data_IF_427494458562
#
_entry.id   IF_427494458562
#
_cell.length_a   1.000
_cell.length_b   1.000
_cell.length_c   1.000
_cell.angle_alpha   90.00
_cell.angle_beta   90.00
_cell.angle_gamma   90.00
#
_symmetry.space_group_name_H-M   'P 1'
#
loop_
_entity.id
_entity.type
_entity.pdbx_description
1 polymer ?
#
# COMPACT_ATOMS: atom_id res chain seq x y z
N UNK A 1 50.07 -35.98 23.19
CA UNK A 1 49.45 -35.72 24.47
C UNK A 1 49.10 -34.05 24.83
N UNK A 2 47.80 -34.33 25.10
CA UNK A 2 46.49 -34.99 25.66
C UNK A 2 45.58 -34.31 25.08
N UNK A 3 44.62 -35.37 24.13
CA UNK A 3 43.47 -36.12 24.38
C UNK A 3 42.08 -35.43 25.30
N UNK A 4 41.29 -34.58 24.64
CA UNK A 4 40.22 -35.05 25.04
C UNK A 4 38.53 -35.38 24.06
N UNK A 5 37.77 -35.63 24.27
CA UNK A 5 37.46 -36.39 23.24
C UNK A 5 36.06 -35.82 22.77
N UNK A 6 35.31 -36.62 21.53
CA UNK A 6 34.44 -35.99 20.76
C UNK A 6 32.92 -36.30 21.86
N UNK A 7 32.16 -35.20 21.61
CA UNK A 7 30.68 -36.24 22.11
C UNK A 7 29.75 -35.68 20.87
N UNK A 8 28.89 -36.31 20.08
CA UNK A 8 27.98 -35.59 18.89
C UNK A 8 26.92 -35.83 19.68
N UNK A 9 25.86 -34.69 19.78
CA UNK A 9 25.02 -35.44 19.45
C UNK A 9 23.93 -34.40 19.07
N UNK A 10 22.88 -34.50 18.33
CA UNK A 10 22.42 -33.73 17.49
C UNK A 10 21.34 -32.56 18.08
N UNK A 11 21.76 -31.67 17.17
CA UNK A 11 19.84 -30.79 16.93
C UNK A 11 19.58 -29.80 15.77
N UNK A 12 19.41 -31.25 14.57
CA UNK A 12 18.73 -31.25 13.04
C UNK A 12 17.48 -30.53 13.69
N UNK A 13 17.06 -29.70 12.68
CA UNK A 13 15.89 -29.17 12.14
C UNK A 13 15.06 -28.07 13.20
N UNK A 14 15.90 -26.92 12.74
CA UNK A 14 14.78 -25.72 13.27
C UNK A 14 15.12 -24.75 11.84
N UNK A 15 15.12 -25.48 10.90
CA UNK A 15 14.60 -24.57 9.57
C UNK A 15 13.32 -24.39 9.49
N UNK A 16 12.88 -23.27 10.39
CA UNK A 16 11.41 -22.66 10.36
C UNK A 16 11.27 -21.88 9.00
N UNK A 17 10.79 -22.59 8.55
CA UNK A 17 10.26 -21.86 7.18
C UNK A 17 8.99 -20.59 7.31
N UNK A 18 9.77 -19.68 7.07
CA UNK A 18 8.98 -18.67 7.11
C UNK A 18 8.08 -18.43 5.86
N UNK A 19 6.25 -19.19 6.36
CA UNK A 19 5.46 -18.94 5.17
C UNK A 19 4.87 -17.29 5.96
N UNK A 20 5.14 -16.74 4.95
CA UNK A 20 5.00 -15.43 5.07
C UNK A 20 3.36 -15.54 4.96
N UNK A 21 2.84 -15.64 6.32
CA UNK A 21 0.85 -15.36 6.17
C UNK A 21 0.59 -14.07 7.00
N UNK A 22 1.25 -12.66 5.59
CA UNK A 22 1.12 -11.71 6.35
C UNK A 22 -0.65 -10.87 5.48
N UNK A 23 -1.00 -11.72 4.30
CA UNK A 23 -2.07 -11.33 4.18
C UNK A 23 -3.52 -11.35 5.03
N UNK A 24 -3.61 -12.09 5.75
CA UNK A 24 -4.60 -12.63 6.79
C UNK A 24 -4.38 -11.30 7.89
N UNK A 25 -3.67 -10.81 8.23
CA UNK A 25 -3.69 -9.88 9.23
C UNK A 25 -3.74 -8.25 8.90
N UNK A 26 -4.04 -7.83 7.26
CA UNK A 26 -4.87 -6.95 6.70
C UNK A 26 -6.37 -6.81 6.76
N UNK A 27 -6.90 -8.11 6.54
CA UNK A 27 -8.10 -8.09 6.27
C UNK A 27 -8.59 -8.21 7.65
N UNK A 28 -7.98 -8.52 8.86
CA UNK A 28 -8.99 -7.80 9.90
C UNK A 28 -8.70 -6.35 10.00
N UNK A 29 -7.74 -5.73 9.77
CA UNK A 29 -7.94 -4.62 9.84
C UNK A 29 -9.05 -3.45 9.17
N UNK A 30 -9.44 -4.71 7.82
CA UNK A 30 -10.49 -3.88 7.17
C UNK A 30 -12.35 -4.74 7.53
N UNK A 31 -12.26 -5.85 8.25
CA UNK A 31 -13.22 -7.00 8.23
C UNK A 31 -14.13 -6.18 9.22
N UNK A 32 -13.68 -5.12 10.27
CA UNK A 32 -14.49 -4.39 11.23
C UNK A 32 -15.43 -2.86 10.56
N UNK A 33 -16.43 -3.78 9.80
CA UNK A 33 -16.90 -2.63 8.58
C UNK A 33 -18.62 -2.31 9.93
N UNK A 34 -18.75 -1.10 9.73
CA UNK A 34 -20.04 -0.59 8.74
C UNK A 34 -20.02 0.83 9.53
N UNK A 35 -19.46 1.64 10.54
CA UNK A 35 -19.39 2.97 10.53
C UNK A 35 -18.01 3.73 10.76
N UNK A 36 -16.92 3.06 10.58
CA UNK A 36 -15.38 3.69 10.67
C UNK A 36 -14.66 3.61 9.51
N UNK A 37 -15.00 2.52 8.63
CA UNK A 37 -14.35 2.68 6.59
C UNK A 37 -14.37 3.72 6.54
N UNK A 38 -15.51 4.87 6.05
CA UNK A 38 -14.63 5.80 5.75
C UNK A 38 -14.17 6.72 6.87
N UNK A 39 -13.69 7.13 7.67
CA UNK A 39 -13.01 7.54 8.88
C UNK A 39 -11.42 6.95 8.29
N UNK A 40 -11.34 5.19 8.10
CA UNK A 40 -9.93 5.07 8.00
C UNK A 40 -9.46 4.86 6.50
N UNK A 41 -10.62 5.43 5.71
CA UNK A 41 -9.70 5.38 3.92
C UNK A 41 -9.19 6.92 3.91
N UNK A 42 -9.90 7.47 4.63
CA UNK A 42 -9.59 9.12 4.47
C UNK A 42 -8.31 9.20 5.63
N UNK A 43 -8.42 8.48 6.47
CA UNK A 43 -7.26 8.86 7.57
C UNK A 43 -5.90 7.75 6.79
N UNK A 44 -6.12 6.91 5.86
CA UNK A 44 -4.92 6.44 5.11
C UNK A 44 -4.53 7.49 4.37
N UNK A 45 -5.51 8.04 3.54
CA UNK A 45 -5.49 9.10 2.30
C UNK A 45 -4.10 10.52 3.06
N UNK A 46 -5.15 11.01 4.04
CA UNK A 46 -4.08 11.97 4.33
C UNK A 46 -2.61 11.45 4.82
N UNK A 47 -2.82 10.38 5.57
CA UNK A 47 -1.63 9.82 6.23
C UNK A 47 -0.27 9.92 4.73
N UNK A 48 -0.67 9.30 3.86
CA UNK A 48 0.12 8.74 2.61
C UNK A 48 0.64 10.43 1.83
N UNK A 49 -0.63 11.19 2.23
CA UNK A 49 -0.36 13.03 1.74
C UNK A 49 0.58 13.39 2.23
N UNK A 50 0.75 13.23 3.78
CA UNK A 50 1.63 13.61 4.50
C UNK A 50 2.81 13.19 4.89
N UNK A 51 3.20 12.07 4.18
CA UNK A 51 4.36 10.85 4.08
C UNK A 51 5.23 11.79 2.18
N UNK A 52 4.40 11.90 1.64
CA UNK A 52 4.55 12.18 0.25
C UNK A 52 5.25 13.68 0.73
N UNK A 53 4.74 14.81 1.85
CA UNK A 53 4.94 16.11 2.14
C UNK A 53 6.74 15.80 2.97
N UNK A 54 6.29 14.70 3.97
CA UNK A 54 8.10 14.59 4.27
C UNK A 54 9.18 14.54 3.62
N UNK A 55 8.66 13.52 2.47
CA UNK A 55 9.77 13.03 1.43
C UNK A 55 10.24 14.34 1.24
N UNK A 56 9.71 14.96 0.54
CA UNK A 56 9.93 16.52 -0.26
C UNK A 56 10.70 17.44 0.69
N UNK A 57 9.97 17.60 1.96
CA UNK A 57 10.85 18.58 3.09
C UNK A 57 12.18 17.96 3.28
N UNK A 58 12.28 16.64 3.09
CA UNK A 58 13.80 16.16 3.71
C UNK A 58 14.38 16.46 2.28
N UNK A 59 13.89 16.26 1.28
CA UNK A 59 14.77 17.01 -0.10
C UNK A 59 15.20 18.28 0.11
N UNK A 60 14.74 19.04 0.22
CA UNK A 60 14.64 20.46 0.60
C UNK A 60 15.77 20.77 1.78
N UNK A 61 15.76 19.74 2.64
CA UNK A 61 16.57 19.95 4.08
C UNK A 61 18.11 19.96 3.46
N UNK A 62 18.13 18.70 3.01
CA UNK A 62 19.35 18.64 2.34
C UNK A 62 20.19 19.08 1.20
N UNK A 63 19.06 19.91 0.50
CA UNK A 63 19.51 20.92 -0.16
C UNK A 63 20.11 22.20 0.55
N UNK A 64 19.34 22.67 1.17
CA UNK A 64 19.64 23.61 2.20
C UNK A 64 20.83 23.64 2.99
N UNK A 65 21.23 21.89 3.31
CA UNK A 65 22.22 22.00 4.29
C UNK A 65 23.70 22.22 3.44
N UNK A 66 23.34 21.40 2.07
CA UNK A 66 24.41 21.67 1.25
C UNK A 66 24.93 23.25 1.13
N UNK A 67 23.74 24.05 0.53
CA UNK A 67 24.08 25.31 0.25
C UNK A 67 24.86 26.26 1.60
N UNK A 68 24.06 26.05 2.94
CA UNK A 68 24.42 26.37 3.91
C UNK A 68 25.81 26.08 4.35
N UNK A 69 26.26 24.77 3.83
CA UNK A 69 28.00 24.31 4.22
C UNK A 69 28.62 25.50 2.84
N UNK A 70 28.19 25.48 1.97
CA UNK A 70 29.36 25.73 0.77
C UNK A 70 29.83 27.52 1.35
N UNK A 71 28.63 27.78 1.93
CA UNK A 71 28.79 29.51 2.14
C UNK A 71 29.43 29.43 3.24
N UNK A 72 29.21 28.79 4.50
CA UNK A 72 30.24 28.33 5.79
C UNK A 72 31.46 27.99 5.13
N UNK A 73 31.49 27.20 4.79
CA UNK A 73 33.70 26.95 4.05
C UNK A 73 33.85 27.92 3.31
N UNK A 74 33.07 28.54 2.30
CA UNK A 74 33.66 30.31 1.48
C UNK A 74 34.02 31.23 2.40
N UNK A 75 33.33 31.40 3.59
CA UNK A 75 33.35 32.66 4.61
C UNK A 75 34.78 31.87 5.81
N UNK A 76 34.87 31.08 5.61
CA UNK A 76 35.80 29.82 6.92
C UNK A 76 37.12 30.41 6.02
N UNK A 77 37.24 29.65 4.59
CA UNK A 77 38.58 30.32 3.63
C UNK A 77 38.78 31.72 3.39
N UNK A 78 37.91 32.94 3.69
CA UNK A 78 38.03 34.05 3.83
C UNK A 78 38.40 34.81 5.01
N UNK A 79 38.21 34.11 6.35
CA UNK A 79 38.70 34.32 7.35
C UNK A 79 40.31 34.41 8.12
N UNK A 80 40.84 34.10 6.85
CA UNK A 80 42.76 34.34 7.24
C UNK A 80 43.05 33.33 8.46
N UNK A 81 42.03 32.29 8.88
CA UNK A 81 42.47 31.58 10.05
C UNK A 81 42.62 30.43 9.67
N UNK A 82 43.91 29.85 9.07
CA UNK A 82 43.92 28.48 9.57
C UNK A 82 43.26 27.34 10.18
N UNK A 83 43.44 27.53 11.19
CA UNK A 83 42.30 26.46 11.81
C UNK A 83 40.91 26.27 11.65
N UNK A 84 40.07 27.42 11.81
CA UNK A 84 39.04 27.80 11.12
C UNK A 84 38.75 26.93 9.26
N UNK A 85 39.51 27.35 8.91
CA UNK A 85 39.31 26.79 7.39
C UNK A 85 39.60 24.92 7.57
N UNK A 86 40.50 24.62 8.06
CA UNK A 86 40.58 23.00 8.53
C UNK A 86 39.54 22.50 8.94
N UNK A 87 39.27 22.83 9.83
CA UNK A 87 37.61 22.61 10.49
C UNK A 87 36.55 23.10 9.92
N UNK A 88 36.42 23.75 8.77
CA UNK A 88 35.21 23.88 7.69
C UNK A 88 35.34 22.37 6.56
N UNK A 89 36.68 22.86 6.21
CA UNK A 89 36.78 21.96 5.28
C UNK A 89 36.70 20.32 5.67
N UNK A 90 36.80 19.69 7.27
CA UNK A 90 36.68 18.50 7.26
C UNK A 90 35.12 18.48 7.62
N UNK A 91 34.00 19.48 8.23
CA UNK A 91 32.68 19.67 8.36
C UNK A 91 32.00 19.42 7.10
N UNK A 92 32.90 20.32 6.04
CA UNK A 92 32.02 20.13 5.03
C UNK A 92 32.10 18.73 4.41
N UNK A 93 33.61 18.37 4.35
CA UNK A 93 33.12 16.93 3.87
C UNK A 93 32.15 16.18 4.47
N UNK A 94 32.12 15.91 6.04
CA UNK A 94 30.98 15.24 6.89
C UNK A 94 29.50 15.44 6.04
N UNK A 95 29.59 16.75 6.03
CA UNK A 95 28.31 17.00 5.37
C UNK A 95 27.88 16.43 4.26
N UNK A 96 28.51 16.77 3.49
CA UNK A 96 28.80 16.08 1.70
C UNK A 96 28.39 14.54 2.24
N UNK A 97 29.31 13.56 2.66
CA UNK A 97 28.62 12.53 3.06
C UNK A 97 26.98 12.32 3.62
N UNK A 98 27.04 13.31 4.74
CA UNK A 98 25.35 13.11 5.37
C UNK A 98 24.33 13.36 4.17
N UNK A 99 24.39 14.46 3.83
CA UNK A 99 23.14 14.76 2.90
C UNK A 99 22.73 14.28 1.51
N UNK A 100 24.46 13.27 1.51
CA UNK A 100 24.27 12.67 0.15
C UNK A 100 23.50 11.11 0.53
N UNK A 101 23.48 10.53 1.68
CA UNK A 101 22.99 9.69 2.36
C UNK A 101 21.54 10.00 2.53
N UNK A 102 21.04 11.09 2.90
CA UNK A 102 19.70 11.57 3.46
C UNK A 102 19.35 11.28 2.14
N UNK A 103 19.55 11.77 0.93
CA UNK A 103 18.91 11.93 -0.15
C UNK A 103 18.64 10.86 -0.63
N UNK A 104 19.91 9.63 -0.57
CA UNK A 104 19.41 8.49 -0.77
C UNK A 104 18.29 7.72 0.22
N UNK A 105 18.32 8.13 1.47
CA UNK A 105 17.45 7.61 1.78
C UNK A 105 16.21 8.00 1.60
N UNK A 106 15.65 9.29 1.01
CA UNK A 106 14.64 10.24 0.50
C UNK A 106 14.43 9.28 -0.55
N UNK A 107 14.86 8.89 -1.70
CA UNK A 107 14.64 8.21 -2.49
C UNK A 107 13.93 6.61 -2.56
N UNK A 108 14.45 5.85 -1.39
CA UNK A 108 14.11 4.82 -0.88
C UNK A 108 12.33 5.52 -0.09
N UNK A 109 12.54 6.13 0.62
CA UNK A 109 11.73 6.69 1.26
C UNK A 109 10.14 7.19 0.50
N UNK A 110 10.29 7.75 -0.43
CA UNK A 110 9.86 8.02 -1.77
C UNK A 110 9.20 7.27 -2.25
N UNK A 111 10.03 6.27 -2.88
CA UNK A 111 9.51 4.66 -3.67
C UNK A 111 8.76 3.82 -2.58
N UNK A 112 8.83 3.88 -0.93
CA UNK A 112 7.91 2.95 -0.16
C UNK A 112 6.59 3.74 -0.44
N UNK A 113 6.51 5.22 -0.22
CA UNK A 113 5.19 5.68 -0.11
C UNK A 113 4.41 5.48 -1.32
N UNK A 114 4.97 5.61 -2.53
CA UNK A 114 4.40 5.19 -3.79
C UNK A 114 3.74 3.62 -3.88
N UNK A 115 4.53 3.19 -3.36
CA UNK A 115 4.34 1.47 -2.91
C UNK A 115 2.94 1.10 -2.67
N UNK A 116 2.83 2.25 -1.15
CA UNK A 116 1.63 2.63 -0.24
C UNK A 116 0.11 3.18 -1.28
N UNK A 117 0.82 4.33 -1.93
CA UNK A 117 -0.43 4.73 -2.99
C UNK A 117 -1.09 3.73 -3.87
N UNK A 118 0.08 2.90 -4.39
CA UNK A 118 -0.40 1.87 -5.44
C UNK A 118 -1.53 0.56 -4.73
N UNK A 119 -1.32 0.76 -3.41
CA UNK A 119 -2.13 -0.12 -2.61
C UNK A 119 -2.93 0.29 -2.14
N UNK A 120 -3.26 1.71 -1.89
CA UNK A 120 -4.84 2.00 -1.84
C UNK A 120 -5.55 2.04 -2.76
N UNK A 121 -5.01 2.48 -4.11
CA UNK A 121 -5.93 2.75 -5.36
C UNK A 121 -6.11 1.27 -5.57
N UNK A 122 -5.74 0.10 -5.76
CA UNK A 122 -6.01 -1.43 -5.85
C UNK A 122 -7.26 -1.88 -4.76
N UNK A 123 -7.03 -1.40 -3.34
CA UNK A 123 -8.06 -2.02 -2.63
C UNK A 123 -9.20 -1.01 -2.62
N UNK A 124 -9.07 -0.09 -3.42
CA UNK A 124 -10.51 1.09 -3.61
C UNK A 124 -10.63 0.37 -4.81
N UNK A 125 -10.25 -0.07 -6.20
CA UNK A 125 -10.83 -0.65 -7.24
C UNK A 125 -11.50 -1.80 -6.16
N UNK A 126 -10.94 -2.85 -5.29
CA UNK A 126 -11.67 -4.19 -5.04
C UNK A 126 -12.82 -4.06 -4.33
N UNK A 127 -12.68 -2.92 -3.53
CA UNK A 127 -14.29 -2.02 -2.99
C UNK A 127 -15.17 -1.72 -3.60
N UNK A 128 -14.68 -1.44 -4.73
CA UNK A 128 -16.11 -0.80 -5.30
C UNK A 128 -16.62 -1.88 -6.56
N UNK A 129 -15.36 -3.18 -6.93
CA UNK A 129 -15.85 -4.27 -7.55
C UNK A 129 -17.24 -5.11 -6.76
N UNK A 130 -16.81 -5.10 -5.54
CA UNK A 130 -17.70 -5.76 -4.08
C UNK A 130 -18.90 -4.98 -3.85
N UNK A 131 -18.62 -3.91 -4.09
CA UNK A 131 -20.44 -2.93 -4.03
C UNK A 131 -20.76 -3.54 -5.27
N UNK A 132 -20.04 -3.46 -6.12
CA UNK A 132 -21.21 -4.53 -7.57
C UNK A 132 -21.44 -5.03 -7.37
N UNK A 133 -20.88 -6.35 -7.24
CA UNK A 133 -21.02 -7.84 -6.87
C UNK A 133 -22.21 -7.97 -5.87
N UNK A 134 -22.68 -7.04 -4.77
CA UNK A 134 -23.72 -7.04 -3.82
C UNK A 134 -24.26 -6.45 -4.38
N UNK A 135 -24.37 -5.08 -5.40
CA UNK A 135 -26.04 -4.92 -5.93
C UNK A 135 -26.12 -5.73 -6.93
N UNK A 136 -25.29 -6.07 -7.81
CA UNK A 136 -26.06 -7.69 -9.07
C UNK A 136 -26.76 -8.52 -8.41
N UNK A 137 -26.20 -9.46 -6.98
CA UNK A 137 -26.26 -10.19 -6.18
C UNK A 137 -28.00 -9.90 -5.71
N UNK A 138 -27.93 -8.75 -5.37
CA UNK A 138 -29.76 -8.08 -4.76
C UNK A 138 -30.65 -7.61 -5.83
N UNK A 139 -29.92 -7.91 -6.87
CA UNK A 139 -30.66 -7.35 -8.28
C UNK A 139 -30.98 -8.60 -8.79
N UNK A 140 -30.59 -9.47 -8.80
CA UNK A 140 -30.57 -11.30 -8.87
C UNK A 140 -31.24 -11.93 -8.11
N UNK A 141 -31.48 -11.55 -6.78
CA UNK A 141 -32.34 -12.03 -6.08
C UNK A 141 -33.93 -11.53 -6.21
N UNK A 142 -34.15 -10.26 -6.40
CA UNK A 142 -35.29 -9.72 -7.01
C UNK A 142 -36.02 -10.07 -8.12
N UNK A 143 -34.75 -10.11 -9.19
CA UNK A 143 -35.48 -10.97 -10.29
C UNK A 143 -36.22 -12.30 -10.02
N UNK A 144 -35.15 -13.13 -9.84
CA UNK A 144 -35.60 -14.50 -9.43
C UNK A 144 -36.99 -14.35 -8.31
N UNK A 145 -37.11 -13.75 -7.18
CA UNK A 145 -38.14 -13.51 -6.81
C UNK A 145 -39.24 -13.27 -7.58
N UNK A 146 -39.01 -12.18 -8.43
CA UNK A 146 -40.38 -11.93 -9.41
C UNK A 146 -40.77 -12.56 -10.42
N UNK A 147 -39.53 -13.78 -11.34
CA UNK A 147 -39.85 -14.95 -11.35
C UNK A 147 -40.84 -15.94 -11.21
N UNK A 148 -40.49 -16.37 -9.83
CA UNK A 148 -41.04 -17.46 -9.11
C UNK A 148 -42.13 -17.07 -8.79
N UNK A 149 -42.63 -15.32 -8.38
CA UNK A 149 -44.26 -15.06 -8.51
C UNK A 149 -44.90 -15.42 -9.87
N UNK A 150 -44.11 -14.58 -10.91
CA UNK A 150 -44.57 -14.58 -12.23
C UNK A 150 -45.05 -15.83 -12.65
N UNK A 151 -44.18 -17.09 -12.77
CA UNK A 151 -44.87 -18.04 -13.06
C UNK A 151 -45.94 -18.72 -12.18
N UNK A 152 -46.26 -18.42 -10.94
CA UNK A 152 -47.26 -18.28 -9.84
C UNK A 152 -48.61 -17.71 -10.59
N UNK A 153 -48.59 -16.54 -11.24
CA UNK A 153 -49.48 -15.64 -11.98
C UNK A 153 -49.81 -16.12 -13.15
N UNK A 154 -48.74 -16.63 -14.05
CA UNK A 154 -48.64 -16.51 -15.37
C UNK A 154 -49.27 -18.15 -15.92
N UNK A 155 -49.33 -19.08 -14.88
CA UNK A 155 -49.95 -20.15 -14.94
C UNK A 155 -50.97 -20.28 -15.59
N UNK A 156 -52.00 -18.56 -15.16
CA UNK A 156 -53.45 -18.62 -15.22
C UNK A 156 -53.38 -17.70 -16.66
N UNK A 157 -52.67 -16.90 -17.10
CA UNK A 157 -52.52 -16.39 -18.30
C UNK A 157 -51.38 -16.03 -19.03
N UNK A 158 -51.45 -16.73 -20.24
CA UNK A 158 -50.09 -16.46 -21.36
C UNK A 158 -48.72 -16.43 -21.48
N UNK A 159 -48.20 -17.43 -21.42
CA UNK A 159 -46.32 -17.30 -21.36
C UNK A 159 -45.49 -16.73 -22.57
N UNK A 160 -45.94 -15.45 -22.72
CA UNK A 160 -45.08 -14.57 -23.40
C UNK A 160 -44.36 -13.76 -22.42
N UNK A 161 -44.73 -12.99 -21.32
CA UNK A 161 -43.95 -12.19 -20.77
C UNK A 161 -42.84 -13.24 -19.53
N UNK A 162 -43.00 -14.44 -19.78
CA UNK A 162 -41.89 -14.94 -19.30
C UNK A 162 -40.62 -15.23 -20.13
N UNK A 163 -41.07 -15.27 -21.19
CA UNK A 163 -39.65 -15.39 -22.41
C UNK A 163 -38.70 -14.41 -22.32
N UNK A 164 -39.38 -12.53 -22.13
CA UNK A 164 -38.54 -11.48 -21.01
C UNK A 164 -38.28 -11.23 -20.44
N UNK A 165 -38.50 -11.77 -19.38
CA UNK A 165 -37.73 -12.42 -18.03
C UNK A 165 -36.85 -13.14 -18.43
N UNK A 166 -36.96 -14.41 -18.99
CA UNK A 166 -35.04 -15.20 -19.49
C UNK A 166 -34.40 -14.49 -19.98
N UNK A 167 -34.90 -13.74 -20.79
CA UNK A 167 -34.07 -12.94 -22.03
C UNK A 167 -33.02 -11.71 -21.36
N UNK A 168 -34.03 -10.91 -20.09
CA UNK A 168 -33.24 -10.15 -19.19
C UNK A 168 -32.28 -10.75 -18.19
N UNK A 169 -32.25 -11.89 -18.22
CA UNK A 169 -31.81 -12.78 -16.95
C UNK A 169 -30.88 -13.25 -17.47
N UNK A 170 -30.55 -14.01 -18.63
CA UNK A 170 -29.48 -13.80 -19.92
C UNK A 170 -28.36 -13.11 -19.85
N UNK A 171 -29.19 -11.95 -20.11
CA UNK A 171 -27.84 -10.66 -20.25
C UNK A 171 -27.43 -9.95 -19.29
N UNK A 172 -28.17 -10.39 -17.82
CA UNK A 172 -27.31 -9.68 -16.67
C UNK A 172 -25.85 -10.88 -16.07
N UNK A 173 -26.37 -12.46 -16.44
CA UNK A 173 -26.01 -12.83 -16.09
C UNK A 173 -23.97 -12.94 -17.61
N UNK A 174 -22.91 -12.79 -16.87
CA UNK A 174 -21.93 -13.12 -17.26
C UNK A 174 -21.73 -14.16 -18.40
N UNK A 175 -21.84 -14.08 -19.67
CA UNK A 175 -21.24 -15.46 -20.54
C UNK A 175 -20.23 -15.96 -20.25
N UNK A 176 -20.82 -17.45 -20.22
CA UNK A 176 -18.97 -17.98 -19.95
C UNK A 176 -18.11 -17.86 -21.09
N UNK A 177 -17.10 -17.35 -21.19
CA UNK A 177 -15.89 -17.31 -21.96
C UNK A 177 -15.50 -18.72 -21.84
N UNK A 178 -15.52 -19.73 -23.19
CA UNK A 178 -15.24 -20.51 -23.71
C UNK A 178 -14.21 -19.62 -24.84
#
# INVERSE_FOLDING_TARGET
MEHRASATDQADGLARRRRTTSLGKLSQFFQNGNANERSGAASLHSALADLTLTGKLMTKVAETQNRGMASLTCWAHCANNAAIDDVMQRTSQLFDIFTERQLQFVRHYTHYVQQLQKIEDAERVVKLAERNVEELDEKEKKLRREIQKGVSFFRQRRGGDIYLLRQTLEQVLPSPQS
#
